data_IF_270240791041
#
_entry.id   IF_270240791041
#
_cell.length_a   1.000
_cell.length_b   1.000
_cell.length_c   1.000
_cell.angle_alpha   90.00
_cell.angle_beta   90.00
_cell.angle_gamma   90.00
#
_symmetry.space_group_name_H-M   'P 1'
#
loop_
_entity.id
_entity.type
_entity.pdbx_description
1 polymer ?
#
# COMPACT_ATOMS: atom_id res chain seq x y z
N UNK A 1 20.20 -40.05 -11.14
CA UNK A 1 20.31 -38.53 -10.81
C UNK A 1 18.98 -38.39 -10.07
N UNK A 2 19.34 -38.04 -8.76
CA UNK A 2 17.87 -37.59 -7.85
C UNK A 2 17.91 -36.15 -8.58
N UNK A 3 17.11 -35.37 -8.84
CA UNK A 3 16.83 -34.38 -9.31
C UNK A 3 16.31 -33.77 -7.90
N UNK A 4 17.05 -33.14 -7.39
CA UNK A 4 17.06 -32.16 -6.23
C UNK A 4 16.44 -31.04 -6.78
N UNK A 5 14.78 -30.94 -6.86
CA UNK A 5 14.22 -29.63 -6.41
C UNK A 5 14.99 -29.00 -5.82
N UNK A 6 15.83 -27.85 -6.59
CA UNK A 6 16.75 -26.47 -5.89
C UNK A 6 15.90 -26.07 -4.50
N UNK A 7 16.15 -26.26 -3.48
CA UNK A 7 15.15 -25.71 -1.96
C UNK A 7 15.07 -23.92 -2.25
N UNK A 8 13.83 -23.43 -2.86
CA UNK A 8 13.62 -22.39 -2.58
C UNK A 8 13.16 -21.95 -1.56
N UNK A 9 13.78 -20.05 -1.27
CA UNK A 9 12.81 -20.03 0.04
C UNK A 9 11.61 -19.58 -0.28
N UNK A 10 10.27 -19.73 -0.11
CA UNK A 10 9.29 -19.49 0.20
C UNK A 10 8.54 -18.73 1.45
N UNK A 11 7.81 -17.43 0.57
CA UNK A 11 7.27 -16.57 1.81
C UNK A 11 5.95 -16.54 1.23
N UNK A 12 4.81 -17.08 2.49
CA UNK A 12 3.68 -16.75 2.36
C UNK A 12 2.85 -15.11 2.56
N UNK A 13 1.61 -15.23 1.91
CA UNK A 13 0.99 -13.62 1.58
C UNK A 13 -0.26 -14.71 2.85
N UNK A 14 -0.70 -13.61 3.17
CA UNK A 14 -2.35 -14.03 4.49
C UNK A 14 -3.04 -15.20 3.43
N UNK A 15 -3.60 -14.34 2.71
CA UNK A 15 -4.32 -15.76 1.62
C UNK A 15 -3.81 -17.01 1.28
N UNK A 16 -2.61 -17.58 1.39
CA UNK A 16 -1.67 -18.77 1.18
C UNK A 16 -1.45 -18.97 2.64
N UNK A 17 -1.34 -18.47 3.73
CA UNK A 17 -1.28 -18.91 4.87
C UNK A 17 -2.51 -19.42 5.62
N UNK A 18 -4.29 -18.66 5.35
CA UNK A 18 -5.21 -19.02 5.78
C UNK A 18 -5.44 -20.42 5.00
N UNK A 19 -4.96 -20.56 3.55
CA UNK A 19 -5.04 -21.69 2.80
C UNK A 19 -4.24 -22.74 3.23
N UNK A 20 -2.99 -22.69 3.98
CA UNK A 20 -2.34 -23.72 4.52
C UNK A 20 -3.09 -23.94 5.97
N UNK A 21 -3.31 -23.46 6.38
CA UNK A 21 -3.59 -23.61 7.74
C UNK A 21 -5.12 -24.67 7.70
N UNK A 22 -6.09 -23.84 6.79
CA UNK A 22 -7.54 -24.23 6.27
C UNK A 22 -8.37 -23.31 6.47
N UNK A 23 -8.56 -22.70 5.08
CA UNK A 23 -9.66 -21.17 5.25
C UNK A 23 -11.03 -22.08 6.01
N UNK A 24 -11.52 -23.27 5.96
CA UNK A 24 -12.94 -23.41 6.67
C UNK A 24 -12.81 -23.19 8.03
N UNK A 25 -11.53 -23.35 8.79
CA UNK A 25 -11.44 -23.28 9.93
C UNK A 25 -11.53 -21.84 10.55
N UNK A 26 -11.95 -20.77 9.81
CA UNK A 26 -11.61 -19.46 9.76
C UNK A 26 -12.47 -18.91 9.35
N UNK A 27 -13.98 -19.44 9.28
CA UNK A 27 -14.80 -19.51 8.87
C UNK A 27 -15.14 -18.62 7.33
N UNK A 28 -14.18 -18.81 6.55
CA UNK A 28 -13.61 -18.17 5.07
C UNK A 28 -14.12 -18.92 4.18
N UNK A 29 -15.23 -19.03 3.11
CA UNK A 29 -16.17 -19.90 2.42
C UNK A 29 -15.34 -19.69 0.45
N UNK A 30 -14.35 -19.36 0.75
CA UNK A 30 -13.56 -18.83 -0.65
C UNK A 30 -12.96 -19.75 -0.52
N UNK A 31 -12.53 -21.02 -1.71
CA UNK A 31 -10.97 -21.70 -1.66
C UNK A 31 -10.34 -21.57 -3.37
N UNK A 32 -9.74 -20.44 -2.92
CA UNK A 32 -8.69 -19.78 -4.39
C UNK A 32 -8.17 -21.08 -4.57
N UNK A 33 -7.65 -22.40 -3.95
CA UNK A 33 -6.51 -23.36 -4.07
C UNK A 33 -7.34 -24.69 -3.44
N UNK A 34 -6.72 -25.60 -4.30
CA UNK A 34 -6.74 -27.12 -3.00
C UNK A 34 -6.19 -27.31 -2.02
N UNK A 35 -6.68 -27.16 -0.63
CA UNK A 35 -5.77 -27.11 0.39
C UNK A 35 -5.03 -27.99 0.73
N UNK A 36 -5.05 -29.46 0.55
CA UNK A 36 -4.99 -30.20 0.62
C UNK A 36 -3.23 -30.73 -0.06
N UNK A 37 -3.53 -29.90 -1.54
CA UNK A 37 -2.34 -29.94 -2.90
C UNK A 37 -0.80 -28.76 -1.85
N UNK A 38 -1.83 -27.65 -1.60
CA UNK A 38 -0.96 -26.68 -0.95
C UNK A 38 -0.46 -27.24 0.38
N UNK A 39 -0.95 -28.18 1.27
CA UNK A 39 -0.74 -28.42 2.50
C UNK A 39 0.54 -29.48 2.45
N UNK A 40 0.17 -30.78 1.08
CA UNK A 40 1.71 -31.26 0.70
C UNK A 40 2.35 -30.59 0.77
N UNK A 41 2.28 -30.25 -0.57
CA UNK A 41 3.58 -29.07 -1.47
C UNK A 41 4.19 -28.22 -0.33
N UNK A 42 3.87 -27.33 0.64
CA UNK A 42 3.93 -26.35 1.85
C UNK A 42 5.27 -27.57 2.94
N UNK A 43 4.57 -28.38 3.32
CA UNK A 43 5.12 -29.51 3.98
C UNK A 43 6.22 -30.43 4.08
N UNK A 44 6.55 -29.98 2.19
CA UNK A 44 7.99 -30.71 2.21
C UNK A 44 8.74 -29.21 2.11
N UNK A 45 8.67 -28.15 1.80
CA UNK A 45 9.63 -27.48 2.06
C UNK A 45 10.23 -27.32 3.47
N UNK A 46 11.83 -27.33 3.32
CA UNK A 46 12.27 -26.48 4.23
C UNK A 46 12.85 -25.34 4.40
N UNK A 47 12.79 -24.37 3.31
CA UNK A 47 12.88 -22.84 3.60
C UNK A 47 11.45 -22.40 3.06
N UNK A 48 10.90 -21.90 4.20
CA UNK A 48 9.57 -21.06 4.12
C UNK A 48 9.66 -20.27 5.36
N UNK A 49 8.54 -19.21 5.34
CA UNK A 49 8.62 -18.04 5.78
C UNK A 49 7.16 -17.12 6.11
N UNK A 50 6.91 -16.39 6.88
CA UNK A 50 5.86 -15.75 7.23
C UNK A 50 6.53 -14.01 7.20
N UNK A 51 6.25 -12.99 6.11
CA UNK A 51 6.61 -11.68 6.21
C UNK A 51 6.16 -11.48 7.58
N UNK A 52 6.94 -10.16 8.30
CA UNK A 52 6.38 -9.57 9.35
C UNK A 52 4.99 -8.99 8.99
N UNK A 53 4.92 -8.33 7.35
CA UNK A 53 3.76 -7.79 6.89
C UNK A 53 2.43 -8.51 7.14
N UNK A 54 2.79 -9.75 6.77
CA UNK A 54 1.96 -10.41 6.90
C UNK A 54 1.27 -11.28 8.30
N UNK A 55 1.96 -11.37 8.76
CA UNK A 55 2.04 -11.33 10.64
C UNK A 55 1.15 -10.07 11.24
N UNK A 56 1.74 -8.83 11.10
CA UNK A 56 1.07 -8.15 11.34
C UNK A 56 -0.44 -8.44 10.94
N UNK A 57 -0.94 -8.19 9.53
CA UNK A 57 -2.49 -8.53 8.92
C UNK A 57 -3.13 -9.50 9.86
N UNK A 58 -2.21 -11.00 9.68
CA UNK A 58 -3.61 -11.86 10.72
C UNK A 58 -3.55 -11.40 12.05
N UNK A 59 -2.82 -11.10 12.62
CA UNK A 59 -2.69 -11.08 14.03
C UNK A 59 -3.87 -9.78 14.58
N UNK A 60 -3.61 -8.16 13.43
CA UNK A 60 -5.05 -7.28 13.38
C UNK A 60 -6.53 -7.65 13.15
N UNK A 61 -6.22 -8.94 12.17
CA UNK A 61 -7.75 -9.12 11.65
C UNK A 61 -8.33 -9.94 12.70
N UNK A 62 -7.34 -11.11 13.05
CA UNK A 62 -8.37 -11.68 13.88
C UNK A 62 -8.02 -11.27 15.44
N UNK A 63 -7.46 -10.14 16.18
CA UNK A 63 -7.50 -9.29 17.16
C UNK A 63 -8.43 -9.64 18.25
N UNK A 64 -9.88 -9.50 17.68
CA UNK A 64 -10.75 -9.88 18.59
C UNK A 64 -11.47 -11.39 18.73
N UNK A 65 -10.56 -12.34 18.21
CA UNK A 65 -10.97 -13.88 18.61
C UNK A 65 -9.56 -14.47 18.67
N UNK A 66 -8.93 -14.21 20.17
CA UNK A 66 -7.47 -15.03 20.91
C UNK A 66 -7.52 -15.92 20.55
N UNK A 67 -8.75 -17.10 20.61
CA UNK A 67 -8.79 -18.39 20.33
C UNK A 67 -7.86 -18.69 19.06
N UNK A 68 -8.73 -17.90 18.46
CA UNK A 68 -8.17 -17.84 16.73
C UNK A 68 -6.50 -17.67 16.57
N UNK A 69 -6.25 -16.55 17.00
CA UNK A 69 -4.64 -16.19 17.21
C UNK A 69 -4.10 -17.60 17.60
N UNK A 70 -4.62 -18.27 18.80
CA UNK A 70 -3.75 -18.67 19.30
C UNK A 70 -2.99 -20.06 18.27
N UNK A 71 -4.47 -20.76 17.49
CA UNK A 71 -4.26 -22.00 16.69
C UNK A 71 -3.80 -21.52 15.63
N UNK A 72 -3.97 -20.09 15.25
CA UNK A 72 -2.70 -19.80 14.24
C UNK A 72 -1.14 -19.79 14.46
N UNK A 73 -1.31 -19.16 16.22
CA UNK A 73 0.67 -19.40 16.17
C UNK A 73 1.23 -20.32 16.54
N UNK A 74 0.54 -21.15 17.07
CA UNK A 74 0.40 -23.06 16.97
C UNK A 74 0.60 -23.37 15.89
N UNK A 75 -0.16 -22.99 14.88
CA UNK A 75 0.69 -23.84 13.51
C UNK A 75 1.42 -23.72 12.62
N UNK A 76 2.02 -21.64 13.05
CA UNK A 76 3.13 -21.51 12.57
C UNK A 76 3.62 -21.95 12.56
N UNK A 77 4.09 -22.18 14.33
CA UNK A 77 5.41 -23.05 14.96
C UNK A 77 5.21 -24.33 14.26
N UNK A 78 4.55 -24.81 14.78
CA UNK A 78 4.57 -26.62 14.35
C UNK A 78 4.69 -26.67 12.72
N UNK A 79 4.68 -25.80 11.87
CA UNK A 79 5.11 -25.82 10.45
C UNK A 79 6.54 -25.43 9.79
N UNK A 80 7.20 -25.15 11.28
CA UNK A 80 8.35 -24.40 11.23
C UNK A 80 8.59 -23.01 9.95
N UNK A 81 7.46 -21.78 10.75
CA UNK A 81 7.42 -20.63 9.49
C UNK A 81 8.19 -19.85 10.36
N UNK A 82 9.20 -19.00 10.31
CA UNK A 82 10.02 -17.85 11.20
C UNK A 82 9.71 -16.97 10.19
N UNK A 83 9.43 -15.98 11.50
CA UNK A 83 9.50 -14.21 10.62
C UNK A 83 10.07 -13.51 10.28
N UNK A 84 10.18 -12.90 8.47
CA UNK A 84 10.79 -12.62 8.04
C UNK A 84 10.24 -11.10 8.00
N UNK A 85 11.44 -10.12 8.61
CA UNK A 85 11.21 -8.45 9.20
C UNK A 85 11.44 -8.19 7.66
N UNK A 86 10.17 -7.87 7.21
CA UNK A 86 10.08 -7.54 5.43
C UNK A 86 9.82 -5.59 5.78
N UNK A 87 9.29 -4.93 6.68
CA UNK A 87 8.80 -3.71 6.94
C UNK A 87 10.20 -2.89 7.70
N UNK A 88 10.29 -1.76 6.91
CA UNK A 88 11.12 -0.81 7.69
C UNK A 88 11.52 -0.64 8.85
N UNK A 89 9.82 -0.16 9.11
CA UNK A 89 9.29 0.57 10.16
C UNK A 89 9.20 -0.22 11.83
N UNK A 90 8.98 -1.64 11.11
CA UNK A 90 8.77 -2.68 12.47
C UNK A 90 9.25 -3.77 12.35
N UNK A 91 10.26 -4.57 13.40
CA UNK A 91 10.81 -5.73 13.14
C UNK A 91 10.38 -6.63 14.69
N UNK A 92 10.09 -7.40 14.61
CA UNK A 92 9.88 -8.75 15.46
C UNK A 92 11.04 -9.48 15.99
N UNK A 93 11.37 -9.50 16.91
CA UNK A 93 12.49 -10.12 17.37
C UNK A 93 11.72 -11.03 17.76
N UNK A 94 12.94 -12.21 18.02
CA UNK A 94 13.18 -13.57 18.61
C UNK A 94 12.45 -13.74 20.05
N UNK A 95 13.04 -12.45 21.06
CA UNK A 95 12.64 -12.62 22.39
C UNK A 95 11.22 -12.02 22.22
N UNK A 96 10.87 -11.30 21.63
CA UNK A 96 9.61 -10.89 21.52
C UNK A 96 7.95 -11.97 20.76
N UNK A 97 8.54 -12.72 19.86
CA UNK A 97 7.84 -14.48 19.00
C UNK A 97 7.88 -15.31 20.10
N UNK A 98 9.10 -15.32 20.63
CA UNK A 98 9.11 -16.18 21.90
C UNK A 98 7.89 -16.16 23.08
N UNK A 99 7.85 -14.68 23.81
CA UNK A 99 7.43 -14.47 24.44
C UNK A 99 5.19 -14.44 24.12
N UNK A 100 5.10 -14.04 23.20
CA UNK A 100 3.96 -14.41 22.28
C UNK A 100 3.65 -15.85 22.28
N UNK A 101 4.32 -16.92 22.30
CA UNK A 101 3.73 -17.99 22.32
C UNK A 101 3.70 -18.71 23.61
N UNK A 102 4.10 -17.67 24.89
CA UNK A 102 3.40 -18.09 25.65
C UNK A 102 2.03 -17.14 26.47
N UNK A 103 2.15 -16.31 25.89
CA UNK A 103 0.94 -15.27 25.89
C UNK A 103 -0.62 -16.44 26.37
N UNK A 104 -1.43 -15.55 27.33
CA UNK A 104 -2.67 -16.33 27.48
C UNK A 104 -3.83 -15.41 26.60
N UNK A 105 -5.26 -15.78 26.37
CA UNK A 105 -6.11 -14.92 25.61
C UNK A 105 -6.10 -13.41 25.83
N UNK A 106 -5.77 -12.82 26.85
CA UNK A 106 -5.96 -11.65 27.10
C UNK A 106 -5.14 -10.88 26.99
N UNK A 107 -3.70 -11.33 27.09
CA UNK A 107 -2.06 -11.16 26.85
C UNK A 107 -1.99 -10.68 25.32
N UNK A 108 -2.69 -11.92 24.49
CA UNK A 108 -2.53 -12.01 22.68
C UNK A 108 -3.43 -11.37 22.09
N UNK A 109 -4.58 -10.63 22.89
CA UNK A 109 -5.50 -9.31 22.43
C UNK A 109 -5.10 -8.27 22.73
N UNK A 110 -4.19 -8.21 23.71
CA UNK A 110 -3.75 -6.88 24.17
C UNK A 110 -2.59 -6.35 23.16
N UNK A 111 -1.29 -7.65 22.92
CA UNK A 111 -0.39 -7.64 22.07
C UNK A 111 -1.05 -7.24 20.36
N UNK A 112 -2.27 -7.88 20.19
CA UNK A 112 -2.53 -7.68 18.73
C UNK A 112 -3.02 -6.31 18.52
N UNK A 113 -3.63 -5.60 19.49
CA UNK A 113 -4.58 -4.11 19.44
C UNK A 113 -3.10 -3.25 19.74
N UNK A 114 -1.99 -3.57 20.47
CA UNK A 114 -0.98 -2.96 20.11
C UNK A 114 -0.09 -3.00 18.39
N UNK A 115 -0.21 -4.22 18.43
CA UNK A 115 0.11 -4.49 16.39
C UNK A 115 -0.64 -3.80 15.60
N UNK A 116 -1.85 -3.57 16.17
CA UNK A 116 -2.85 -2.66 15.13
C UNK A 116 -2.53 -1.34 15.17
N UNK A 117 -2.25 -1.04 16.55
CA UNK A 117 -1.04 0.88 16.61
C UNK A 117 -0.18 1.25 15.35
N UNK A 118 0.70 0.02 15.75
CA UNK A 118 1.90 -0.11 14.83
C UNK A 118 1.47 -0.20 13.13
N UNK A 119 0.22 -0.81 12.64
CA UNK A 119 -0.43 -0.71 11.09
C UNK A 119 -1.34 0.50 10.97
N UNK A 120 -1.70 1.28 11.97
CA UNK A 120 -2.63 2.33 11.39
C UNK A 120 -1.25 3.39 11.49
N UNK A 121 0.00 3.52 12.20
CA UNK A 121 1.18 4.55 11.84
C UNK A 121 1.61 3.85 10.45
N UNK A 122 2.06 2.80 10.06
CA UNK A 122 1.83 2.68 9.12
C UNK A 122 1.22 3.45 7.83
N UNK A 123 0.09 2.50 7.67
CA UNK A 123 -0.87 3.24 7.27
C UNK A 123 -1.07 4.85 6.91
N UNK A 124 -1.16 4.71 8.04
CA UNK A 124 -1.45 6.75 8.09
C UNK A 124 -0.45 7.30 7.42
N UNK A 125 0.74 6.95 7.86
CA UNK A 125 2.21 7.79 6.71
C UNK A 125 2.17 7.29 5.32
N UNK A 126 1.61 6.22 4.62
CA UNK A 126 1.44 6.31 3.42
C UNK A 126 0.06 7.12 2.58
N UNK A 127 -1.14 6.81 3.70
CA UNK A 127 -2.01 7.92 3.23
C UNK A 127 -1.68 9.09 2.89
N UNK A 128 -0.64 9.60 4.05
CA UNK A 128 -0.14 11.05 4.06
C UNK A 128 0.60 11.38 2.56
N UNK A 129 1.42 10.28 2.79
CA UNK A 129 2.16 10.78 1.55
C UNK A 129 1.33 10.06 -0.05
N UNK A 130 0.81 9.50 -0.18
CA UNK A 130 -0.54 9.53 -1.30
C UNK A 130 -1.31 10.55 -1.60
N UNK A 131 -2.06 11.22 -0.37
CA UNK A 131 -2.27 12.57 -0.45
C UNK A 131 -1.37 13.43 -0.60
N UNK A 132 -0.24 13.80 -0.60
CA UNK A 132 0.69 15.01 -0.98
C UNK A 132 1.21 14.76 -2.51
N UNK A 133 1.48 13.19 -3.06
CA UNK A 133 1.55 12.89 -4.50
C UNK A 133 0.38 13.43 -5.04
N UNK A 134 -0.77 13.43 -4.57
CA UNK A 134 -1.55 13.13 -5.45
C UNK A 134 -2.09 14.80 -6.10
N UNK A 135 -1.61 15.56 -4.75
CA UNK A 135 -2.14 16.99 -4.61
C UNK A 135 -1.10 17.52 -5.17
N UNK A 136 0.23 17.38 -5.30
CA UNK A 136 1.35 17.86 -5.80
C UNK A 136 1.69 17.65 -6.72
N UNK A 137 1.17 16.65 -7.71
CA UNK A 137 0.99 16.11 -9.12
C UNK A 137 -0.48 16.58 -9.98
N UNK A 138 -1.71 17.19 -9.36
CA UNK A 138 -2.53 17.84 -10.01
C UNK A 138 -2.19 19.66 -10.11
N UNK A 139 -1.25 20.33 -8.43
CA UNK A 139 -0.88 21.34 -8.54
C UNK A 139 -0.17 21.61 -9.50
N UNK A 140 1.20 20.93 -10.10
CA UNK A 140 1.76 20.85 -10.76
C UNK A 140 1.72 21.16 -12.31
N UNK A 141 0.89 20.20 -12.49
CA UNK A 141 0.49 19.98 -13.32
C UNK A 141 -0.95 21.35 -13.97
N UNK A 142 -1.47 21.43 -13.21
CA UNK A 142 -2.59 23.27 -13.31
C UNK A 142 -1.38 24.39 -13.29
N UNK A 143 -0.34 24.16 -12.79
CA UNK A 143 0.39 25.58 -12.70
C UNK A 143 0.96 25.80 -14.28
N UNK A 144 1.51 24.66 -14.85
CA UNK A 144 2.20 24.17 -15.85
C UNK A 144 1.07 24.54 -17.18
N UNK A 145 -0.34 24.33 -16.86
CA UNK A 145 -0.92 24.76 -17.78
C UNK A 145 -1.64 26.26 -17.67
N UNK A 146 -1.44 26.68 -16.43
CA UNK A 146 -1.70 28.33 -16.31
C UNK A 146 -0.83 29.42 -17.29
N UNK A 147 -1.49 29.71 -18.34
CA UNK A 147 -1.54 31.12 -19.15
C UNK A 147 -1.08 32.31 -18.27
N UNK A 148 -0.25 33.38 -18.66
CA UNK A 148 0.12 34.29 -18.17
C UNK A 148 0.83 34.85 -16.70
N UNK A 149 1.56 33.29 -16.38
CA UNK A 149 2.16 33.11 -15.17
C UNK A 149 3.96 32.78 -15.72
N UNK A 150 4.87 33.56 -15.55
CA UNK A 150 6.20 33.25 -15.59
C UNK A 150 6.80 31.79 -14.92
N UNK A 151 7.62 31.36 -15.69
CA UNK A 151 8.38 30.02 -14.95
C UNK A 151 8.85 30.30 -13.04
N UNK A 152 9.24 31.46 -12.99
CA UNK A 152 9.60 32.11 -11.76
C UNK A 152 8.49 32.24 -10.73
N UNK A 153 7.02 32.45 -11.44
CA UNK A 153 6.29 32.99 -10.34
C UNK A 153 5.78 31.41 -10.45
N UNK A 154 5.20 30.56 -11.20
CA UNK A 154 4.95 29.07 -11.30
C UNK A 154 5.46 28.60 -10.19
N UNK A 155 7.08 28.21 -9.95
CA UNK A 155 7.95 27.62 -9.31
C UNK A 155 7.70 28.48 -7.81
N UNK A 156 7.10 29.68 -7.85
CA UNK A 156 7.20 30.93 -6.52
C UNK A 156 5.79 29.66 -5.33
N UNK A 157 4.88 29.84 -6.79
CA UNK A 157 3.30 29.67 -6.10
C UNK A 157 3.54 27.87 -5.56
N UNK A 158 4.25 27.31 -6.51
CA UNK A 158 4.19 25.35 -6.32
C UNK A 158 4.87 25.36 -4.68
N UNK A 159 6.41 26.68 -4.80
CA UNK A 159 7.07 26.45 -3.82
C UNK A 159 6.17 27.22 -1.90
N UNK A 160 4.78 27.84 -3.07
CA UNK A 160 4.34 28.08 -1.21
C UNK A 160 2.87 27.05 -1.49
N UNK A 161 2.20 26.81 -2.03
CA UNK A 161 1.54 25.54 -1.93
C UNK A 161 2.24 24.48 -1.26
N UNK A 162 3.80 23.92 -1.58
CA UNK A 162 4.46 23.04 -0.87
C UNK A 162 5.52 23.98 0.52
N UNK A 163 5.50 24.76 1.15
CA UNK A 163 5.72 25.53 2.14
C UNK A 163 4.90 25.62 3.63
N UNK A 164 5.54 25.46 5.11
CA UNK A 164 5.13 25.77 5.74
C UNK A 164 3.49 25.96 6.17
N UNK A 165 3.02 26.34 5.85
CA UNK A 165 1.52 26.45 6.28
C UNK A 165 1.10 24.87 6.04
N UNK A 166 1.63 23.65 5.34
CA UNK A 166 1.19 23.07 4.94
C UNK A 166 2.42 21.97 6.06
N UNK A 167 3.50 22.09 6.51
CA UNK A 167 3.77 21.17 7.73
C UNK A 167 3.42 21.40 8.84
N UNK A 168 2.52 22.33 9.42
CA UNK A 168 1.47 22.07 10.84
C UNK A 168 0.76 21.68 9.88
N UNK A 169 -0.48 22.09 8.96
CA UNK A 169 -1.37 20.77 8.86
C UNK A 169 -0.93 19.49 8.24
N UNK A 170 0.30 18.99 7.87
CA UNK A 170 0.54 17.59 7.74
C UNK A 170 0.60 16.69 8.80
N UNK A 171 1.27 17.32 9.96
CA UNK A 171 1.13 17.13 11.37
C UNK A 171 -0.11 16.51 11.94
N UNK A 172 -1.23 17.54 11.63
CA UNK A 172 -2.58 17.36 12.31
C UNK A 172 -3.16 16.94 10.91
N UNK A 173 -2.69 16.45 9.58
CA UNK A 173 -3.46 15.84 9.13
C UNK A 173 -2.83 14.18 8.76
N UNK A 174 -1.88 13.89 9.64
CA UNK A 174 -1.38 12.73 9.92
C UNK A 174 -2.02 12.05 11.00
N UNK A 175 -2.39 12.96 11.94
CA UNK A 175 -3.17 13.07 13.37
C UNK A 175 -4.74 12.40 13.37
N UNK A 176 -5.10 13.22 12.29
CA UNK A 176 -6.64 13.02 11.90
C UNK A 176 -6.62 11.60 11.04
N UNK A 177 -6.09 11.34 10.62
CA UNK A 177 -5.47 10.06 9.31
C UNK A 177 -5.67 8.68 10.41
N UNK A 178 -4.79 8.76 11.38
CA UNK A 178 -4.51 8.05 12.49
C UNK A 178 -5.77 7.84 13.32
N UNK A 179 -6.84 8.97 13.77
CA UNK A 179 -7.73 9.31 14.49
C UNK A 179 -8.64 8.17 13.62
N UNK A 180 -9.35 8.62 12.45
CA UNK A 180 -10.02 7.86 11.44
C UNK A 180 -9.94 6.18 10.95
N UNK A 181 -8.87 5.89 10.73
CA UNK A 181 -8.06 4.57 11.16
C UNK A 181 -8.47 3.63 12.18
N UNK A 182 -8.51 4.18 13.34
CA UNK A 182 -8.95 3.72 14.39
C UNK A 182 -9.66 3.55 14.67
N UNK A 183 -10.95 5.01 14.46
CA UNK A 183 -12.11 5.10 14.45
C UNK A 183 -12.49 3.45 13.38
N UNK A 184 -12.44 3.99 12.16
CA UNK A 184 -12.84 2.76 11.46
C UNK A 184 -12.49 1.19 11.46
N UNK A 185 -11.28 1.00 12.39
CA UNK A 185 -10.89 -0.10 12.64
C UNK A 185 -11.43 -0.72 14.04
N UNK A 186 -12.30 0.20 14.97
CA UNK A 186 -13.45 -0.42 15.90
C UNK A 186 -14.76 -0.40 15.36
N UNK A 187 -15.03 0.15 14.10
CA UNK A 187 -16.42 -0.22 13.55
C UNK A 187 -15.95 -1.66 12.51
N UNK A 188 -14.86 -1.79 12.35
CA UNK A 188 -14.81 -3.16 10.67
C UNK A 188 -15.20 -2.09 9.64
N UNK A 189 -15.02 -0.59 9.57
CA UNK A 189 -15.01 0.03 8.64
C UNK A 189 -14.23 1.10 7.88
N UNK A 190 -13.12 0.48 8.24
CA UNK A 190 -11.59 1.33 8.49
C UNK A 190 -11.53 1.55 6.24
N UNK A 191 -11.98 0.68 5.59
CA UNK A 191 -11.60 0.77 4.31
C UNK A 191 -12.23 2.13 4.04
N UNK A 192 -13.79 2.01 4.51
CA UNK A 192 -14.83 2.98 3.82
C UNK A 192 -14.42 4.59 4.72
N UNK A 193 -13.92 4.44 6.06
CA UNK A 193 -13.98 5.61 6.32
C UNK A 193 -13.01 6.53 5.91
N UNK A 194 -11.44 5.74 5.96
CA UNK A 194 -10.68 6.12 5.49
C UNK A 194 -10.88 6.99 4.04
N UNK A 195 -11.46 6.65 3.21
CA UNK A 195 -11.65 6.61 1.48
C UNK A 195 -12.25 7.55 1.70
N UNK A 196 -13.44 8.10 2.46
CA UNK A 196 -14.32 9.04 2.21
C UNK A 196 -13.92 10.26 2.82
N UNK A 197 -12.93 10.33 4.29
CA UNK A 197 -11.98 11.55 4.42
C UNK A 197 -11.06 11.82 3.87
N UNK A 198 -10.23 10.97 2.73
CA UNK A 198 -9.04 10.90 2.27
C UNK A 198 -9.71 11.91 0.38
N UNK A 199 -10.94 11.56 0.59
CA UNK A 199 -11.61 12.45 -0.76
C UNK A 199 -11.94 13.68 -0.30
N UNK A 200 -12.30 14.31 0.95
CA UNK A 200 -12.74 15.11 1.34
C UNK A 200 -11.57 16.09 1.47
N UNK A 201 -10.45 15.56 2.12
CA UNK A 201 -8.94 16.65 2.14
C UNK A 201 -8.45 16.60 0.41
N UNK A 202 -8.49 15.75 -0.16
CA UNK A 202 -8.04 15.92 -1.49
C UNK A 202 -8.49 17.18 -2.28
N UNK A 203 -9.96 16.71 -2.48
CA UNK A 203 -11.10 18.00 -2.66
C UNK A 203 -10.72 19.26 -2.08
N UNK A 204 -10.30 19.47 -0.98
CA UNK A 204 -10.38 21.05 -0.29
C UNK A 204 -9.01 21.52 -0.98
N UNK A 205 -7.87 20.54 -0.91
CA UNK A 205 -6.73 20.71 -1.07
C UNK A 205 -6.77 21.24 -3.21
N UNK A 206 -7.25 20.34 -4.04
CA UNK A 206 -7.28 20.77 -4.99
C UNK A 206 -8.03 22.03 -5.34
N UNK A 207 -8.75 21.93 -5.14
CA UNK A 207 -9.78 23.97 -5.01
C UNK A 207 -9.11 24.33 -4.52
N UNK A 208 -8.11 24.75 -3.21
CA UNK A 208 -7.62 26.17 -2.95
C UNK A 208 -6.55 25.74 -4.06
N UNK A 209 -6.18 25.07 -4.37
CA UNK A 209 -5.10 24.99 -5.32
C UNK A 209 -5.54 25.71 -6.68
N UNK A 210 -6.68 25.48 -7.29
CA UNK A 210 -7.43 26.48 -8.39
C UNK A 210 -7.39 27.35 -7.95
N UNK A 211 -7.79 28.08 -6.79
CA UNK A 211 -8.03 29.23 -6.27
C UNK A 211 -6.83 30.21 -6.19
N UNK A 212 -6.02 29.39 -5.41
CA UNK A 212 -4.50 30.23 -5.05
C UNK A 212 -4.40 30.93 -6.62
N UNK A 213 -3.78 29.79 -7.71
CA UNK A 213 -3.08 30.04 -9.05
C UNK A 213 -4.18 31.18 -10.17
N UNK A 214 -5.66 31.01 -9.60
CA UNK A 214 -6.28 32.05 -10.64
C UNK A 214 -6.06 33.74 -9.54
N UNK A 215 -6.10 33.30 -8.22
CA UNK A 215 -5.97 34.55 -7.93
C UNK A 215 -4.77 35.24 -7.87
N UNK A 216 -3.51 34.83 -8.04
CA UNK A 216 -2.20 34.87 -8.78
C UNK A 216 -2.28 35.63 -10.02
N UNK A 217 -2.64 35.14 -10.89
CA UNK A 217 -3.41 35.14 -12.23
C UNK A 217 -3.76 36.76 -12.45
N UNK A 218 -4.90 36.80 -11.63
CA UNK A 218 -5.67 38.22 -11.35
C UNK A 218 -5.00 39.29 -10.87
N UNK A 219 -4.26 38.73 -9.78
CA UNK A 219 -3.38 40.26 -9.41
C UNK A 219 -2.50 40.91 -10.58
N UNK A 220 -1.89 39.55 -11.20
CA UNK A 220 -0.80 39.87 -12.03
C UNK A 220 -1.38 40.67 -13.11
N UNK A 221 -2.21 40.71 -13.61
CA UNK A 221 -3.16 41.07 -14.21
C UNK A 221 -4.18 42.35 -14.22
N UNK A 222 -3.70 42.73 -12.78
CA UNK A 222 -4.29 44.35 -11.95
C UNK A 222 -5.47 43.96 -12.22
N UNK A 223 -6.55 42.73 -12.13
CA UNK A 223 -7.69 43.04 -11.92
C UNK A 223 -8.46 43.38 -10.41
N UNK A 224 -9.56 44.50 -10.59
CA UNK A 224 -9.47 44.87 -9.46
C UNK A 224 -10.66 44.35 -8.36
N UNK A 225 -11.36 43.29 -8.77
CA UNK A 225 -12.31 42.78 -8.16
C UNK A 225 -11.68 41.27 -7.96
N UNK A 226 -10.34 40.80 -7.33
CA UNK A 226 -9.84 39.74 -7.00
C UNK A 226 -11.17 38.83 -6.16
N UNK A 227 -11.87 39.23 -5.31
CA UNK A 227 -12.25 38.29 -4.36
C UNK A 227 -14.00 37.67 -5.46
N UNK A 228 -14.33 38.16 -6.05
CA UNK A 228 -15.32 37.79 -7.13
C UNK A 228 -14.29 36.62 -8.05
N UNK A 229 -13.15 36.54 -8.74
CA UNK A 229 -12.73 35.69 -9.61
C UNK A 229 -11.99 34.59 -9.03
N UNK A 230 -11.88 34.64 -7.26
CA UNK A 230 -11.87 33.37 -6.74
C UNK A 230 -12.94 32.89 -6.27
N UNK A 231 -14.42 33.17 -5.45
CA UNK A 231 -15.23 32.59 -5.73
C UNK A 231 -15.86 32.25 -7.01
N UNK A 232 -15.69 32.71 -7.83
CA UNK A 232 -16.13 32.00 -9.58
C UNK A 232 -15.34 31.26 -9.29
N UNK A 233 -13.90 30.97 -9.10
CA UNK A 233 -12.97 29.82 -9.27
C UNK A 233 -13.52 28.47 -8.42
N UNK A 234 -14.05 29.00 -6.95
CA UNK A 234 -14.79 28.19 -6.73
C UNK A 234 -16.10 27.65 -7.15
N UNK A 235 -16.99 28.03 -7.55
CA UNK A 235 -17.93 27.52 -7.98
C UNK A 235 -17.34 26.57 -9.33
N UNK A 236 -16.73 26.92 -10.21
CA UNK A 236 -16.33 26.66 -11.36
C UNK A 236 -15.62 25.54 -10.95
N UNK A 237 -15.02 25.32 -9.73
CA UNK A 237 -14.36 24.04 -9.53
C UNK A 237 -14.89 22.64 -8.72
N UNK A 238 -16.74 22.92 -8.19
CA UNK A 238 -17.36 22.31 -7.88
C UNK A 238 -18.18 21.68 -9.22
N UNK A 239 -18.16 22.45 -10.15
CA UNK A 239 -19.43 22.31 -11.32
C UNK A 239 -18.33 21.63 -11.96
N UNK A 240 -17.02 21.33 -12.09
CA UNK A 240 -16.50 20.43 -12.74
C UNK A 240 -15.83 19.07 -11.83
N UNK A 241 -16.83 18.93 -10.97
CA UNK A 241 -16.87 18.14 -10.19
C UNK A 241 -15.83 17.37 -9.11
N UNK A 242 -14.77 18.62 -8.57
CA UNK A 242 -14.29 18.63 -7.03
C UNK A 242 -15.37 18.58 -5.89
N UNK A 243 -16.16 17.68 -5.93
CA UNK A 243 -17.28 17.96 -5.06
C UNK A 243 -17.32 17.11 -3.50
N UNK A 244 -16.37 16.75 -3.50
CA UNK A 244 -15.50 16.35 -2.33
C UNK A 244 -16.42 15.08 -2.16
N UNK A 245 -16.77 14.07 -3.24
CA UNK A 245 -17.32 12.84 -2.85
C UNK A 245 -17.10 12.08 -4.25
N UNK A 246 -18.33 11.42 -4.81
CA UNK A 246 -17.75 11.08 -6.22
C UNK A 246 -16.96 11.21 -7.37
N UNK A 247 -17.32 12.92 -7.67
CA UNK A 247 -16.78 13.82 -8.66
C UNK A 247 -15.27 14.05 -8.34
N UNK A 248 -15.08 13.82 -7.23
CA UNK A 248 -13.20 14.50 -6.93
C UNK A 248 -12.01 13.56 -7.81
N UNK A 249 -11.87 12.26 -7.51
CA UNK A 249 -10.77 11.29 -7.86
C UNK A 249 -11.29 11.15 -9.66
N UNK A 250 -12.18 10.97 -10.58
CA UNK A 250 -12.80 11.50 -11.72
C UNK A 250 -12.01 12.54 -12.22
N UNK A 251 -12.43 13.57 -11.67
CA UNK A 251 -12.45 15.11 -11.79
C UNK A 251 -10.42 15.02 -12.01
N UNK A 252 -9.90 14.88 -10.87
CA UNK A 252 -8.25 15.04 -10.79
C UNK A 252 -8.02 14.09 -12.02
N UNK A 253 -8.44 12.74 -11.85
CA UNK A 253 -7.84 11.61 -13.22
C UNK A 253 -7.83 12.30 -14.81
N UNK A 254 -9.15 12.47 -14.69
CA UNK A 254 -9.51 13.26 -15.79
C UNK A 254 -8.70 14.38 -16.55
N UNK A 255 -8.59 15.26 -15.54
CA UNK A 255 -7.56 16.41 -15.62
C UNK A 255 -5.77 16.40 -16.11
N UNK A 256 -5.47 15.01 -15.52
CA UNK A 256 -4.00 14.55 -15.43
C UNK A 256 -4.02 13.94 -16.66
N UNK A 257 -4.88 12.98 -17.39
CA UNK A 257 -5.32 12.10 -18.19
C UNK A 257 -5.14 12.88 -19.61
N UNK A 258 -5.08 13.90 -19.76
CA UNK A 258 -5.13 14.78 -20.97
C UNK A 258 -3.25 15.35 -21.34
N UNK A 259 -2.64 14.54 -20.84
CA UNK A 259 -0.98 14.37 -21.07
C UNK A 259 -0.60 13.36 -20.42
N UNK A 260 -0.18 12.32 -21.16
CA UNK A 260 0.07 10.89 -21.26
C UNK A 260 1.93 10.94 -20.70
N UNK A 261 2.23 11.74 -21.62
CA UNK A 261 3.78 12.33 -21.44
C UNK A 261 4.21 12.81 -19.89
N UNK A 262 3.44 13.57 -19.43
CA UNK A 262 3.62 14.18 -17.74
C UNK A 262 3.34 12.87 -16.77
N UNK A 263 2.22 11.87 -17.27
CA UNK A 263 1.75 11.08 -16.72
C UNK A 263 2.73 10.11 -16.51
N UNK A 264 3.57 9.23 -17.33
CA UNK A 264 4.50 8.85 -17.73
C UNK A 264 5.81 9.04 -16.89
N UNK A 265 5.82 10.44 -16.71
CA UNK A 265 7.56 11.06 -16.26
C UNK A 265 7.28 10.63 -14.60
N UNK A 266 5.66 11.05 -14.26
CA UNK A 266 5.29 11.49 -13.01
C UNK A 266 5.21 10.17 -12.36
N UNK A 267 4.92 8.73 -13.05
CA UNK A 267 4.76 7.12 -12.59
C UNK A 267 6.43 6.83 -12.17
N UNK A 268 6.90 7.02 -13.20
CA UNK A 268 8.79 6.92 -12.52
C UNK A 268 9.38 7.54 -11.51
N UNK A 269 9.20 8.96 -11.70
CA UNK A 269 9.77 9.78 -10.62
C UNK A 269 9.37 9.37 -9.36
N UNK A 270 8.23 9.34 -8.88
CA UNK A 270 7.44 8.82 -7.44
C UNK A 270 7.73 7.40 -7.57
N UNK A 271 7.75 6.73 -8.01
CA UNK A 271 8.57 5.12 -7.56
C UNK A 271 10.00 5.25 -7.39
N UNK A 272 10.55 6.38 -8.20
CA UNK A 272 12.05 6.52 -7.71
C UNK A 272 12.48 7.02 -6.31
N UNK A 273 11.42 8.07 -5.94
CA UNK A 273 11.04 8.43 -4.67
C UNK A 273 11.77 7.57 -3.38
N UNK A 274 10.69 6.17 -3.45
CA UNK A 274 10.86 5.05 -2.60
C UNK A 274 12.36 4.74 -2.32
N UNK A 275 13.05 5.01 -3.10
CA UNK A 275 14.73 4.03 -3.34
C UNK A 275 15.37 5.30 -2.11
N UNK A 276 15.21 6.46 -1.89
CA UNK A 276 15.25 6.80 -1.10
C UNK A 276 14.89 6.36 0.49
N UNK A 277 14.42 5.81 0.62
CA UNK A 277 13.53 4.87 1.49
C UNK A 277 13.95 3.60 2.23
N UNK A 278 14.95 3.38 1.33
CA UNK A 278 15.21 2.00 1.26
C UNK A 278 14.31 0.52 1.14
N UNK A 279 13.08 1.14 -0.02
CA UNK A 279 12.11 0.23 -0.84
C UNK A 279 13.09 -0.33 -1.41
N UNK A 280 12.82 -1.77 -1.69
CA UNK A 280 13.36 -2.69 -2.77
C UNK A 280 12.83 -2.51 -4.44
N UNK A 281 13.52 -2.39 -5.12
CA UNK A 281 13.20 -2.97 -6.76
C UNK A 281 11.96 -3.49 -7.18
N UNK A 282 11.44 -4.67 -6.40
CA UNK A 282 9.88 -5.33 -6.33
C UNK A 282 8.73 -4.24 -5.59
N UNK A 283 8.83 -3.77 -4.86
CA UNK A 283 8.27 -2.92 -4.11
C UNK A 283 8.14 -1.61 -5.12
N UNK A 284 8.96 -0.58 -5.19
CA UNK A 284 9.47 0.25 -6.21
C UNK A 284 7.99 0.32 -7.39
N UNK A 285 8.48 -1.13 -8.07
CA UNK A 285 7.59 -1.63 -9.47
C UNK A 285 6.50 -1.95 -9.16
N UNK A 286 6.08 -2.54 -7.95
CA UNK A 286 4.19 -2.79 -7.56
C UNK A 286 3.99 -1.25 -7.32
N UNK A 287 4.63 0.06 -6.58
CA UNK A 287 3.86 0.89 -6.66
C UNK A 287 3.82 1.64 -8.18
N UNK A 288 4.83 1.15 -8.92
CA UNK A 288 4.56 2.42 -9.86
C UNK A 288 3.37 1.21 -11.09
N UNK A 289 3.54 0.15 -10.99
CA UNK A 289 2.82 -0.49 -12.27
C UNK A 289 1.09 -1.12 -12.09
N UNK A 290 1.25 -1.09 -10.45
CA UNK A 290 0.12 -1.34 -9.72
C UNK A 290 -0.58 -0.14 -9.06
N UNK A 291 0.22 0.19 -7.90
CA UNK A 291 -0.50 1.63 -7.36
C UNK A 291 -0.64 2.94 -7.97
N UNK A 292 0.27 2.99 -8.72
CA UNK A 292 -0.09 4.36 -9.32
C UNK A 292 -1.28 4.31 -10.68
N UNK A 293 -1.12 3.43 -11.51
CA UNK A 293 -1.40 2.91 -12.65
C UNK A 293 -3.43 2.98 -11.57
N UNK A 294 -3.53 2.36 -10.56
CA UNK A 294 -4.93 2.37 -10.10
C UNK A 294 -5.61 3.70 -9.52
N UNK A 295 -4.26 4.52 -9.40
CA UNK A 295 -4.83 5.78 -8.69
C UNK A 295 -5.05 6.47 -9.98
N UNK A 296 -4.29 6.70 -11.16
CA UNK A 296 -4.67 7.78 -11.85
C UNK A 296 -4.96 7.11 -13.25
N UNK A 297 -5.15 6.04 -13.62
CA UNK A 297 -5.63 5.37 -14.63
C UNK A 297 -6.96 4.93 -14.31
N UNK A 298 -6.89 4.34 -13.11
CA UNK A 298 -8.76 3.81 -12.60
C UNK A 298 -9.46 4.67 -11.69
N UNK A 299 -9.23 6.21 -11.65
CA UNK A 299 -9.45 6.81 -10.70
C UNK A 299 -9.78 6.06 -8.86
N UNK A 300 -8.97 5.00 -9.19
CA UNK A 300 -9.05 4.25 -7.45
C UNK A 300 -8.65 4.86 -6.57
N UNK A 301 -9.68 4.82 -5.51
CA UNK A 301 -8.93 5.40 -4.14
C UNK A 301 -7.53 4.57 -3.59
N UNK A 302 -7.23 5.43 -2.26
CA UNK A 302 -6.05 4.41 -1.72
C UNK A 302 -6.75 2.78 -1.02
N UNK A 303 -6.38 1.56 -1.54
CA UNK A 303 -6.55 0.36 -0.69
C UNK A 303 -5.49 0.47 -0.01
N UNK A 304 -6.32 0.24 1.53
CA UNK A 304 -5.10 0.26 2.73
C UNK A 304 -4.20 -1.69 2.30
N UNK A 305 -4.84 -2.40 1.69
CA UNK A 305 -4.18 -3.81 1.56
C UNK A 305 -3.25 -3.73 0.85
N UNK A 306 -3.13 -2.78 -0.56
CA UNK A 306 -2.06 -2.27 -1.54
C UNK A 306 -1.07 -2.16 -0.59
N UNK A 307 -0.73 -1.63 0.43
CA UNK A 307 0.44 -1.37 1.27
C UNK A 307 0.53 -1.74 1.71
N UNK A 308 0.32 -3.19 2.44
CA UNK A 308 0.57 -4.61 3.29
C UNK A 308 1.19 -5.60 1.86
N UNK A 309 0.19 -5.35 0.62
CA UNK A 309 1.00 -6.23 -0.29
C UNK A 309 1.91 -6.06 -0.98
N UNK A 310 2.26 -4.49 -1.15
CA UNK A 310 3.56 -3.88 -1.33
C UNK A 310 4.96 -4.23 -0.31
N UNK A 311 4.49 -4.39 0.47
CA UNK A 311 5.60 -4.55 1.52
C UNK A 311 6.11 -5.66 1.50
N UNK A 312 4.55 -6.67 1.46
CA UNK A 312 5.18 -8.20 1.16
C UNK A 312 5.72 -8.63 -0.50
N UNK A 313 5.55 -8.20 -0.81
CA UNK A 313 6.64 -8.47 -2.52
C UNK A 313 7.72 -8.18 -2.51
N UNK A 314 8.02 -7.35 -1.59
CA UNK A 314 9.40 -7.02 -1.45
C UNK A 314 10.42 -7.93 -0.49
N UNK A 315 9.78 -9.53 -0.52
CA UNK A 315 10.63 -10.26 -0.33
C UNK A 315 10.76 -11.11 -1.27
N UNK A 316 10.25 -11.12 -2.71
CA UNK A 316 10.80 -11.28 -4.04
C UNK A 316 12.48 -11.01 -4.55
N UNK A 317 12.50 -9.92 -3.55
CA UNK A 317 14.16 -9.51 -3.89
C UNK A 317 15.37 -10.21 -2.49
N UNK A 318 14.45 -10.84 -2.02
CA UNK A 318 15.44 -11.49 -0.82
C UNK A 318 16.19 -12.67 -1.40
N UNK A 319 17.78 -13.05 -2.03
CA UNK A 319 19.11 -13.60 -1.69
C UNK A 319 19.39 -14.28 -0.46
N UNK A 320 18.98 -15.26 -0.61
CA UNK A 320 19.82 -16.26 0.26
C UNK A 320 21.22 -16.41 -0.04
N UNK A 321 22.00 -15.58 0.66
CA UNK A 321 23.74 -15.06 0.99
C UNK A 321 24.41 -16.73 0.80
N UNK A 322 23.57 -17.65 2.13
CA UNK A 322 24.23 -18.61 2.44
C UNK A 322 24.36 -19.96 1.61
N UNK A 323 23.38 -19.47 0.45
CA UNK A 323 23.03 -20.39 -1.22
C UNK A 323 23.91 -19.94 -1.84
N UNK A 324 24.02 -18.86 -1.84
CA UNK A 324 24.90 -17.91 -2.92
C UNK A 324 26.06 -18.68 -3.52
N UNK A 325 26.70 -19.56 -2.58
CA UNK A 325 28.21 -19.86 -3.17
C UNK A 325 28.31 -21.10 -4.14
N UNK A 326 27.27 -21.47 -4.23
CA UNK A 326 27.28 -22.18 -5.37
C UNK A 326 25.98 -21.71 -6.42
N UNK A 327 26.52 -21.81 -7.97
CA UNK A 327 25.88 -21.14 -8.93
C UNK A 327 25.15 -22.02 -9.36
N UNK A 328 24.88 -23.39 -9.09
CA UNK A 328 23.74 -24.43 -9.37
C UNK A 328 22.78 -24.08 -8.57
N UNK A 329 22.74 -23.41 -7.95
CA UNK A 329 20.85 -23.33 -7.04
C UNK A 329 20.38 -22.15 -7.07
N UNK A 330 18.96 -22.17 -7.21
CA UNK A 330 18.41 -20.88 -7.42
C UNK A 330 18.31 -20.55 -5.77
N UNK A 331 19.22 -19.40 -5.55
CA UNK A 331 19.17 -18.49 -4.45
C UNK A 331 17.68 -17.23 -4.27
N UNK A 332 16.71 -17.68 -5.66
CA UNK A 332 15.71 -16.88 -5.84
C UNK A 332 14.53 -17.31 -4.35
N UNK A 333 13.94 -16.36 -3.55
CA UNK A 333 12.78 -16.20 -2.82
C UNK A 333 11.47 -16.30 -4.18
N UNK A 334 10.49 -16.69 -3.99
CA UNK A 334 9.31 -17.07 -4.23
C UNK A 334 7.92 -16.33 -2.96
N UNK A 335 7.18 -15.64 -3.42
CA UNK A 335 6.02 -15.75 -2.99
C UNK A 335 4.63 -16.11 -3.26
N UNK A 336 4.02 -16.71 -2.35
CA UNK A 336 3.10 -17.40 -3.01
C UNK A 336 1.89 -16.35 -2.27
N UNK A 337 1.43 -16.24 -3.53
CA UNK A 337 -0.20 -15.18 -3.17
C UNK A 337 -1.41 -15.83 -4.24
N UNK A 338 -2.57 -15.92 -3.74
CA UNK A 338 -3.67 -16.61 -4.54
C UNK A 338 -4.30 -15.25 -4.76
N UNK A 339 -4.19 -14.23 -4.32
CA UNK A 339 -5.29 -12.77 -4.62
C UNK A 339 -4.54 -12.36 -6.51
N UNK A 340 -5.76 -12.13 -7.16
CA UNK A 340 -5.45 -11.73 -8.58
C UNK A 340 -4.94 -11.10 -8.97
N UNK A 341 -4.47 -9.70 -8.11
CA UNK A 341 -4.10 -8.46 -8.66
C UNK A 341 -2.47 -8.97 -8.21
N UNK A 342 -2.06 -9.61 -6.97
CA UNK A 342 -0.62 -10.01 -6.34
C UNK A 342 -0.17 -10.89 -7.64
N UNK A 343 -0.65 -11.95 -7.64
CA UNK A 343 -0.80 -12.80 -8.57
C UNK A 343 -0.16 -12.18 -10.23
N UNK A 344 -1.19 -11.62 -10.56
CA UNK A 344 -0.37 -10.72 -11.51
C UNK A 344 0.68 -10.06 -11.97
N UNK A 345 0.75 -9.20 -11.29
CA UNK A 345 2.21 -8.72 -10.68
C UNK A 345 3.51 -9.32 -10.72
N UNK A 346 3.01 -10.58 -9.56
CA UNK A 346 4.25 -11.61 -9.27
C UNK A 346 4.47 -12.34 -10.64
N UNK A 347 3.46 -12.89 -11.74
CA UNK A 347 3.79 -13.40 -12.87
C UNK A 347 4.52 -12.26 -14.10
N UNK A 348 4.50 -10.91 -13.74
CA UNK A 348 5.06 -10.04 -14.29
C UNK A 348 6.80 -9.72 -14.15
N UNK A 349 6.83 -9.85 -12.56
CA UNK A 349 8.15 -9.59 -12.32
C UNK A 349 8.96 -10.90 -12.10
N UNK A 350 8.25 -12.40 -12.37
CA UNK A 350 8.94 -13.40 -11.56
C UNK A 350 8.22 -14.75 -12.28
N UNK A 351 7.94 -14.62 -13.19
CA UNK A 351 7.54 -15.58 -14.22
C UNK A 351 7.10 -17.24 -13.78
N UNK A 352 8.59 -17.69 -13.10
CA UNK A 352 8.81 -18.79 -12.99
C UNK A 352 8.31 -19.10 -11.50
N UNK A 353 7.76 -17.77 -10.44
CA UNK A 353 7.09 -17.71 -9.21
C UNK A 353 5.54 -18.09 -10.04
N UNK A 354 5.38 -17.19 -10.66
CA UNK A 354 3.24 -17.84 -11.20
C UNK A 354 3.62 -19.09 -12.12
N UNK A 355 3.96 -20.09 -12.63
CA UNK A 355 4.52 -21.38 -12.86
C UNK A 355 4.18 -22.24 -11.62
N UNK A 356 4.83 -21.71 -10.29
CA UNK A 356 4.83 -22.68 -9.67
C UNK A 356 3.47 -22.44 -8.68
N UNK A 357 2.62 -20.96 -8.80
CA UNK A 357 1.50 -20.98 -8.31
C UNK A 357 0.62 -21.64 -8.85
N UNK A 358 0.94 -21.21 -10.27
CA UNK A 358 -0.32 -22.38 -11.60
C UNK A 358 -0.28 -23.59 -11.08
N UNK A 359 0.85 -24.33 -10.80
CA UNK A 359 1.05 -26.07 -10.58
C UNK A 359 0.34 -26.19 -9.53
N UNK A 360 0.64 -25.38 -8.30
CA UNK A 360 -0.37 -26.16 -7.20
C UNK A 360 -1.93 -25.46 -7.62
N UNK A 361 -1.91 -24.59 -8.22
CA UNK A 361 -3.86 -24.18 -8.71
C UNK A 361 -4.11 -25.68 -9.51
N UNK A 362 -3.49 -26.07 -10.39
CA UNK A 362 -4.04 -26.78 -12.01
C UNK A 362 -3.75 -28.35 -12.15
N UNK A 363 -2.17 -28.51 -11.45
CA UNK A 363 -2.70 -30.05 -11.32
C UNK A 363 -3.46 -30.81 -10.89
N UNK A 364 -3.98 -31.72 -12.22
CA UNK A 364 -5.04 -32.71 -11.51
C UNK A 364 -4.66 -34.08 -10.89
#
# INVERSE_FOLDING_TARGET
MIQVEDEKMIFLDANAFYSYYGRSKLGMTSEPVDEKRLKKYLDQQSEKSLPTSVYIEIMTHFRNNPKVLQSLLEFRYAKGLPLFNNIPDYVVSEDEITSVAYMDQVALKNYADRLLKSKIQIESKFTLLFFEITKDLYAHYKLEMTDGLSKKNKDAILGYIGRVAYKEYQNLLEERIKEELQSGYDENKEKKVLKDFYIQELNEACVLTNIIIQGCVACKQDKEDIISIVQQTYQKSIENGLDGNMGTMPCIVDTLATDQHFLDIAKVKVSEMFKKGKYSATQRRYLRDVMFTSWFERGKKLDKNDIFDMLCVGCLDHIDKTKSACVLIDASSYVLSFDARMKNFIGTVKPENLRLIEKIQNEQ
#
